data_IF_951712220073
#
_entry.id   IF_951712220073
#
_cell.length_a   1.000
_cell.length_b   1.000
_cell.length_c   1.000
_cell.angle_alpha   90.00
_cell.angle_beta   90.00
_cell.angle_gamma   90.00
#
_symmetry.space_group_name_H-M   'P 1'
#
loop_
_entity.id
_entity.type
_entity.pdbx_description
1 polymer ?
#
# COMPACT_ATOMS: atom_id res chain seq x y z
N UNK A 1 13.79 7.74 10.80
CA UNK A 1 14.92 7.15 10.96
C UNK A 1 15.96 7.62 11.72
N UNK A 2 16.52 6.84 13.05
CA UNK A 2 16.96 7.23 13.66
C UNK A 2 18.86 7.04 12.89
N UNK A 3 19.56 7.96 13.05
CA UNK A 3 20.93 7.50 12.89
C UNK A 3 21.51 6.20 13.03
N UNK A 4 22.70 5.52 12.73
CA UNK A 4 23.20 4.46 13.29
C UNK A 4 24.36 4.85 14.15
N UNK A 5 24.03 3.92 15.22
CA UNK A 5 24.98 4.26 16.46
C UNK A 5 26.55 4.06 15.97
N UNK A 6 26.79 3.33 14.44
CA UNK A 6 28.46 3.52 14.27
C UNK A 6 27.93 2.88 12.71
N UNK A 7 29.44 3.20 12.05
CA UNK A 7 29.16 2.18 11.17
C UNK A 7 28.92 3.26 9.98
N UNK A 8 29.01 2.94 9.10
CA UNK A 8 28.17 3.86 7.29
C UNK A 8 27.39 2.74 6.68
N UNK A 9 26.25 3.62 6.23
CA UNK A 9 24.78 2.69 6.12
C UNK A 9 25.04 3.26 4.56
N UNK A 10 24.89 2.83 3.41
CA UNK A 10 24.89 3.32 2.03
C UNK A 10 23.81 2.09 1.93
N UNK A 11 22.68 3.07 1.26
CA UNK A 11 21.48 2.68 0.49
C UNK A 11 20.73 3.15 -0.73
N UNK A 12 20.72 2.14 -1.94
CA UNK A 12 20.05 2.60 -3.06
C UNK A 12 18.73 3.48 -2.85
N UNK A 13 17.90 3.35 -3.99
CA UNK A 13 16.18 3.38 -4.06
C UNK A 13 15.95 2.65 -3.24
N UNK A 14 15.05 2.10 -2.21
CA UNK A 14 14.20 1.39 -1.67
C UNK A 14 13.21 1.93 -1.52
N UNK A 15 12.03 1.11 -1.08
CA UNK A 15 10.41 1.14 -0.67
C UNK A 15 10.03 0.43 0.41
N UNK A 16 9.94 1.00 1.81
CA UNK A 16 9.29 -0.45 3.23
C UNK A 16 8.70 -1.28 2.80
N UNK A 17 8.29 -2.28 2.91
CA UNK A 17 7.00 -2.78 2.79
C UNK A 17 6.58 -3.27 4.08
N UNK A 18 5.62 -2.84 4.82
CA UNK A 18 5.16 -3.47 6.55
C UNK A 18 4.56 -4.44 6.06
N UNK A 19 5.01 -5.33 7.46
CA UNK A 19 4.87 -6.35 7.69
C UNK A 19 3.00 -6.63 7.94
N UNK A 20 2.04 -6.07 8.41
CA UNK A 20 0.69 -5.79 8.79
C UNK A 20 0.31 -4.10 8.31
N UNK A 21 -0.90 -4.25 8.06
CA UNK A 21 -1.90 -2.95 7.18
C UNK A 21 -2.78 -2.67 7.36
N UNK A 22 -3.46 -2.18 8.27
CA UNK A 22 -4.89 -1.61 8.68
C UNK A 22 -5.44 -1.06 8.00
N UNK A 23 -5.80 -0.09 7.13
CA UNK A 23 -6.45 1.33 6.49
C UNK A 23 -7.48 1.25 7.33
N UNK A 24 -7.41 2.79 7.88
CA UNK A 24 -8.58 3.23 8.89
C UNK A 24 -10.03 3.03 7.82
N UNK A 25 -9.81 2.90 6.11
CA UNK A 25 -11.01 3.29 5.22
C UNK A 25 -11.19 2.07 4.15
N UNK A 26 -12.06 2.00 3.69
CA UNK A 26 -12.37 1.01 2.33
C UNK A 26 -11.58 1.14 1.21
N UNK A 27 -10.40 1.81 1.45
CA UNK A 27 -9.62 2.00 -0.18
C UNK A 27 -9.55 0.34 -0.89
N UNK A 28 -9.75 0.89 -1.89
CA UNK A 28 -9.65 -0.25 -3.33
C UNK A 28 -7.90 -0.70 -3.40
N UNK A 29 -7.69 -1.68 -3.71
CA UNK A 29 -6.57 -2.17 -3.83
C UNK A 29 -5.22 -1.38 -4.35
N UNK A 30 -6.37 -0.67 -5.88
CA UNK A 30 -5.79 0.35 -6.50
C UNK A 30 -5.09 1.46 -6.46
N UNK A 31 -5.61 1.63 -5.23
CA UNK A 31 -5.45 3.06 -4.26
C UNK A 31 -4.20 3.27 -3.22
N UNK A 32 -4.26 2.25 -2.62
CA UNK A 32 -3.41 2.09 -2.25
C UNK A 32 -1.94 1.38 -2.66
N UNK A 33 -2.20 0.83 -4.21
CA UNK A 33 -0.61 0.62 -5.02
C UNK A 33 -0.39 2.34 -5.46
N UNK A 34 -1.07 2.87 -5.99
CA UNK A 34 -0.92 3.67 -6.54
C UNK A 34 -0.21 5.09 -5.39
N UNK A 35 -0.68 4.85 -4.08
CA UNK A 35 0.31 5.43 -2.96
C UNK A 35 1.73 5.13 -3.01
N UNK A 36 2.32 4.21 -3.10
CA UNK A 36 2.98 3.36 -3.86
C UNK A 36 3.96 4.65 -4.53
N UNK A 37 3.39 5.39 -5.76
CA UNK A 37 3.58 6.17 -6.73
C UNK A 37 4.25 7.53 -5.82
N UNK A 38 3.79 7.62 -5.11
CA UNK A 38 3.80 9.07 -4.36
C UNK A 38 5.44 9.73 -4.53
N UNK A 39 6.30 8.70 -5.13
CA UNK A 39 7.91 9.61 -5.33
C UNK A 39 8.10 9.64 -6.47
N UNK A 40 6.97 9.49 -7.16
CA UNK A 40 7.20 10.20 -8.83
C UNK A 40 5.84 11.14 -9.24
N UNK A 41 5.41 11.49 -7.84
CA UNK A 41 4.10 12.43 -8.25
C UNK A 41 4.86 13.92 -7.60
N UNK A 42 4.81 14.98 -8.31
CA UNK A 42 5.08 16.44 -7.37
C UNK A 42 4.41 16.60 -5.86
N UNK A 43 4.95 17.27 -5.30
CA UNK A 43 4.32 17.92 -3.87
C UNK A 43 2.95 18.12 -3.79
N UNK A 44 2.63 18.90 -5.00
CA UNK A 44 1.29 19.13 -5.52
C UNK A 44 0.62 19.08 -6.53
N UNK A 45 1.01 18.09 -6.94
CA UNK A 45 0.62 17.30 -8.34
C UNK A 45 -0.52 16.22 -7.86
N UNK A 46 -1.14 15.97 -8.92
CA UNK A 46 -2.08 14.52 -8.77
C UNK A 46 -1.79 13.99 -9.71
N UNK A 47 -1.95 12.48 -9.31
CA UNK A 47 -1.34 11.53 -10.69
C UNK A 47 -1.94 11.44 -11.35
N UNK A 48 -1.55 11.00 -12.14
CA UNK A 48 -2.01 11.08 -13.60
C UNK A 48 -2.21 9.39 -14.46
N UNK A 49 -2.58 9.82 -15.51
CA UNK A 49 -3.04 8.36 -16.56
C UNK A 49 -1.73 7.43 -16.68
N UNK A 50 -0.75 7.96 -16.24
CA UNK A 50 0.53 7.33 -16.62
C UNK A 50 0.86 6.37 -15.38
N UNK A 51 0.34 6.97 -13.94
CA UNK A 51 0.50 6.05 -13.07
C UNK A 51 -0.31 5.59 -12.59
N UNK A 52 -1.74 5.33 -13.42
CA UNK A 52 -2.63 4.34 -13.50
C UNK A 52 -2.28 3.40 -14.08
N UNK A 53 -1.93 3.38 -15.20
CA UNK A 53 -0.93 2.22 -16.23
C UNK A 53 -0.22 1.78 -15.29
N UNK A 54 0.80 2.59 -14.93
CA UNK A 54 2.10 1.75 -14.08
C UNK A 54 1.38 0.84 -12.71
N UNK A 55 0.28 0.59 -11.78
CA UNK A 55 -0.28 0.32 -11.01
C UNK A 55 -0.92 -0.47 -11.72
N UNK A 56 -1.70 -0.68 -12.59
CA UNK A 56 -2.45 -1.90 -13.27
C UNK A 56 -1.56 -2.98 -13.80
N UNK A 57 -0.01 -2.51 -14.15
CA UNK A 57 0.92 -3.14 -14.82
C UNK A 57 1.69 -4.05 -13.17
N UNK A 58 1.94 -3.00 -12.27
CA UNK A 58 2.42 -4.01 -11.06
C UNK A 58 1.51 -4.74 -10.95
N UNK A 59 -0.06 -4.66 -10.62
CA UNK A 59 -0.77 -5.72 -10.49
C UNK A 59 -1.19 -6.67 -11.07
N UNK A 60 -1.01 -7.16 -12.36
CA UNK A 60 -0.79 -7.63 -13.33
C UNK A 60 0.61 -8.46 -12.97
N UNK A 61 1.74 -8.39 -12.80
CA UNK A 61 2.67 -9.02 -12.72
C UNK A 61 2.63 -9.60 -11.35
N UNK A 62 1.83 -9.48 -10.29
CA UNK A 62 1.47 -9.89 -8.77
C UNK A 62 0.22 -10.28 -9.07
N UNK A 63 -0.37 -10.82 -10.52
CA UNK A 63 -1.15 -11.90 -10.75
C UNK A 63 -2.63 -11.43 -9.90
N UNK A 64 -3.18 -10.18 -8.97
CA UNK A 64 -3.93 -9.86 -8.71
C UNK A 64 -4.73 -8.94 -8.97
N UNK A 65 -4.62 -8.33 -10.75
CA UNK A 65 -5.41 -7.66 -11.05
C UNK A 65 -6.87 -7.82 -11.00
N UNK A 66 -6.91 -9.23 -10.80
CA UNK A 66 -8.79 -9.37 -11.26
C UNK A 66 -9.62 -9.60 -9.71
N UNK A 67 -8.64 -9.61 -9.08
CA UNK A 67 -9.21 -10.14 -7.54
C UNK A 67 -10.62 -8.87 -7.34
N UNK A 68 -11.66 -10.37 -7.07
CA UNK A 68 -12.94 -9.36 -6.72
C UNK A 68 -12.98 -9.07 -5.13
N UNK A 69 -13.49 -7.48 -4.99
CA UNK A 69 -13.56 -7.08 -3.91
C UNK A 69 -13.89 -7.42 -2.91
N UNK A 70 -13.07 -7.79 -1.61
CA UNK A 70 -13.92 -8.37 -0.55
C UNK A 70 -14.94 -7.48 0.04
N UNK A 71 -16.29 -8.21 -0.21
CA UNK A 71 -17.80 -7.84 0.54
C UNK A 71 -17.64 -7.80 2.04
N UNK A 72 -16.66 -7.34 2.81
CA UNK A 72 -16.95 -7.01 4.43
C UNK A 72 -18.16 -7.30 4.75
N UNK A 73 -18.00 -8.63 5.08
CA UNK A 73 -19.59 -9.27 5.92
C UNK A 73 -19.51 -7.87 7.32
N UNK A 74 -20.65 -7.47 7.35
CA UNK A 74 -21.04 -6.41 8.78
C UNK A 74 -20.13 -6.83 9.80
N UNK A 75 -19.19 -6.15 10.48
CA UNK A 75 -18.60 -7.02 11.97
C UNK A 75 -19.62 -7.23 12.48
N UNK A 76 -19.59 -8.39 13.27
CA UNK A 76 -20.75 -8.62 14.03
C UNK A 76 -20.14 -7.93 15.30
N UNK A 77 -20.54 -6.91 16.00
CA UNK A 77 -20.83 -6.37 17.29
C UNK A 77 -20.37 -7.53 18.17
N UNK A 78 -19.61 -7.23 19.17
CA UNK A 78 -19.42 -7.69 20.25
C UNK A 78 -19.86 -9.26 20.63
N UNK A 79 -18.73 -10.47 20.98
CA UNK A 79 -19.21 -11.40 21.71
C UNK A 79 -17.65 -12.16 22.15
N UNK A 80 -18.09 -11.14 23.25
CA UNK A 80 -17.14 -11.80 24.89
C UNK A 80 -17.37 -12.83 24.56
N UNK A 81 -15.81 -14.09 24.47
CA UNK A 81 -15.25 -15.52 24.74
C UNK A 81 -14.03 -15.37 24.74
N UNK A 82 -13.00 -14.89 25.37
CA UNK A 82 -11.61 -14.81 25.09
C UNK A 82 -11.60 -16.04 26.44
N UNK A 83 -11.21 -17.42 26.49
CA UNK A 83 -10.75 -18.35 27.36
C UNK A 83 -9.40 -17.41 28.01
#
# INVERSE_FOLDING_TARGET
MLPPLGGEMQCGRRGPVPQSFRPAFRWRVSDVVLMGRARHVDLFAQPDEEDARRVEQALAQLGIAARPKMTSAPSPAASSSWC
#
